data_IF_280368044511
#
_entry.id   IF_280368044511
#
_cell.length_a   1.000
_cell.length_b   1.000
_cell.length_c   1.000
_cell.angle_alpha   90.00
_cell.angle_beta   90.00
_cell.angle_gamma   90.00
#
_symmetry.space_group_name_H-M   'P 1'
#
loop_
_entity.id
_entity.type
_entity.pdbx_description
1 polymer ?
#
# COMPACT_ATOMS: atom_id res chain seq x y z
N UNK A 1 23.65 10.15 9.58
CA UNK A 1 23.01 10.62 8.20
C UNK A 1 21.59 9.21 8.38
N UNK A 2 22.45 8.11 9.11
CA UNK A 2 21.36 6.89 8.83
C UNK A 2 19.78 7.18 9.52
N UNK A 3 20.63 8.03 10.74
CA UNK A 3 19.42 8.28 11.92
C UNK A 3 18.03 8.98 10.71
N UNK A 4 18.96 10.58 10.31
CA UNK A 4 17.58 11.33 9.48
C UNK A 4 16.88 10.77 8.46
N UNK A 5 17.61 9.82 7.60
CA UNK A 5 17.35 8.61 6.70
C UNK A 5 16.17 8.02 7.13
N UNK A 6 16.30 7.35 8.79
CA UNK A 6 15.14 6.73 9.31
C UNK A 6 13.97 7.53 9.47
N UNK A 7 14.55 8.56 10.06
CA UNK A 7 13.34 9.75 11.08
C UNK A 7 12.07 9.80 9.34
N UNK A 8 12.91 10.10 8.29
CA UNK A 8 12.33 10.81 6.74
C UNK A 8 11.42 9.22 6.44
N UNK A 9 12.00 8.13 6.10
CA UNK A 9 11.34 6.71 5.92
C UNK A 9 9.98 6.68 6.60
N UNK A 10 10.26 6.95 7.96
CA UNK A 10 9.14 6.27 9.23
C UNK A 10 8.43 6.81 10.16
N UNK A 11 8.70 8.15 9.87
CA UNK A 11 8.21 9.40 10.72
C UNK A 11 7.64 10.18 9.94
N UNK A 12 8.04 10.77 8.47
CA UNK A 12 7.41 12.09 7.89
C UNK A 12 7.14 11.42 6.91
N UNK A 13 6.08 11.75 6.04
CA UNK A 13 5.06 11.40 4.85
C UNK A 13 4.68 13.11 4.13
N UNK A 14 6.07 14.23 3.66
CA UNK A 14 5.82 15.28 3.12
C UNK A 14 6.75 15.39 2.27
N UNK A 15 6.47 16.37 1.36
CA UNK A 15 7.70 16.99 0.23
C UNK A 15 8.54 17.86 0.81
N UNK A 16 8.29 18.22 1.93
CA UNK A 16 9.10 19.35 2.53
C UNK A 16 10.11 18.71 3.75
N UNK A 17 10.31 19.42 4.69
CA UNK A 17 11.18 19.53 5.18
C UNK A 17 10.56 20.01 6.71
N UNK A 18 9.00 20.10 7.07
CA UNK A 18 8.73 20.52 8.38
C UNK A 18 8.48 19.67 9.29
N UNK A 19 8.08 18.90 8.71
CA UNK A 19 7.78 17.52 10.10
C UNK A 19 9.01 16.93 10.20
N UNK A 20 10.24 16.79 9.05
CA UNK A 20 11.09 16.24 9.45
C UNK A 20 12.20 17.31 11.04
N UNK A 21 11.95 18.72 10.77
CA UNK A 21 12.44 19.54 11.93
C UNK A 21 11.27 19.30 13.27
N UNK A 22 10.45 19.12 12.71
CA UNK A 22 9.43 18.65 14.45
C UNK A 22 9.95 17.77 15.27
N UNK A 23 10.18 16.24 14.07
CA UNK A 23 10.78 15.12 14.79
C UNK A 23 12.02 15.35 15.50
N UNK A 24 12.80 15.64 14.85
CA UNK A 24 14.51 16.81 15.74
C UNK A 24 14.03 16.80 16.39
N UNK A 25 13.23 18.14 16.45
CA UNK A 25 12.53 18.97 17.73
C UNK A 25 12.59 18.44 18.54
N UNK A 26 11.51 17.31 18.22
CA UNK A 26 11.02 16.54 19.61
C UNK A 26 11.94 15.53 20.86
N UNK A 27 12.62 15.19 19.51
CA UNK A 27 13.88 14.53 19.48
C UNK A 27 14.80 14.99 21.19
N UNK A 28 15.66 16.03 20.37
CA UNK A 28 16.51 16.99 21.50
C UNK A 28 15.30 17.91 22.41
N UNK A 29 14.34 17.86 22.58
CA UNK A 29 13.33 18.05 23.79
C UNK A 29 13.13 17.55 24.86
N UNK A 30 13.37 15.83 24.45
CA UNK A 30 13.33 14.34 25.36
C UNK A 30 14.74 14.66 25.95
N UNK A 31 15.56 14.81 24.78
CA UNK A 31 17.42 14.91 25.33
C UNK A 31 17.02 15.99 26.48
N UNK A 32 17.42 16.93 26.15
CA UNK A 32 17.08 18.06 27.39
C UNK A 32 16.20 18.09 28.25
N UNK A 33 14.91 17.54 28.81
CA UNK A 33 14.24 17.08 29.45
C UNK A 33 15.33 15.93 30.47
N UNK A 34 15.50 14.89 29.83
CA UNK A 34 16.48 13.74 30.60
C UNK A 34 17.42 14.58 31.28
N UNK A 35 18.23 15.42 30.40
CA UNK A 35 19.49 15.88 31.08
C UNK A 35 18.93 17.04 32.00
N UNK A 36 18.24 17.28 32.31
CA UNK A 36 17.32 18.65 33.41
C UNK A 36 17.12 17.84 34.34
N UNK A 37 17.02 16.83 34.27
CA UNK A 37 16.37 15.34 35.57
C UNK A 37 17.16 14.57 36.00
N UNK A 38 17.96 14.21 35.26
CA UNK A 38 19.26 13.47 35.73
C UNK A 38 20.67 14.22 36.27
N UNK A 39 20.76 15.80 35.68
CA UNK A 39 21.94 16.11 35.60
C UNK A 39 23.17 15.99 34.74
N UNK A 40 22.90 14.66 34.04
CA UNK A 40 24.10 14.04 32.94
C UNK A 40 23.37 13.42 32.04
N UNK A 41 23.97 13.02 31.15
CA UNK A 41 23.30 12.39 30.59
C UNK A 41 24.51 10.85 30.20
N UNK A 42 23.65 9.31 30.01
CA UNK A 42 24.59 8.28 29.55
C UNK A 42 24.70 8.52 28.43
N UNK A 43 26.01 7.59 27.99
CA UNK A 43 26.51 7.44 26.91
C UNK A 43 25.22 7.18 25.52
N UNK A 44 25.02 6.38 25.87
CA UNK A 44 23.65 5.91 25.02
C UNK A 44 22.64 7.05 24.27
N UNK A 45 22.49 7.93 25.43
CA UNK A 45 21.60 8.82 25.36
C UNK A 45 22.11 10.13 24.55
N UNK A 46 23.87 10.17 24.51
CA UNK A 46 23.90 11.54 23.71
C UNK A 46 24.20 11.32 22.25
N UNK A 47 24.10 9.86 21.71
CA UNK A 47 24.08 9.23 20.41
C UNK A 47 22.36 9.41 19.82
N UNK A 48 22.04 9.45 18.86
CA UNK A 48 20.30 9.18 18.47
C UNK A 48 20.69 8.20 17.09
N UNK A 49 20.42 6.97 17.83
CA UNK A 49 20.77 5.78 16.64
C UNK A 49 19.08 5.65 16.28
N UNK A 50 19.67 5.01 14.52
CA UNK A 50 18.67 4.31 14.05
C UNK A 50 17.67 3.09 15.23
N UNK A 51 18.12 2.84 15.98
CA UNK A 51 17.53 1.41 17.02
C UNK A 51 17.27 2.26 17.79
N UNK A 52 17.57 3.31 18.78
CA UNK A 52 16.75 3.83 19.76
C UNK A 52 15.47 5.23 19.42
N UNK A 53 15.49 5.61 17.90
CA UNK A 53 14.48 6.07 17.28
C UNK A 53 12.84 6.44 17.97
N UNK A 54 12.20 5.09 18.48
CA UNK A 54 11.62 4.24 19.18
C UNK A 54 11.09 5.26 20.31
N UNK A 55 12.23 5.01 21.31
CA UNK A 55 12.50 5.84 22.48
C UNK A 55 11.89 7.60 22.22
N UNK A 56 12.40 8.24 21.17
CA UNK A 56 11.97 9.62 21.24
C UNK A 56 10.63 9.59 20.12
N UNK A 57 10.27 8.98 19.07
CA UNK A 57 9.41 9.05 18.49
C UNK A 57 7.85 8.11 18.30
N UNK A 58 8.06 6.91 19.45
CA UNK A 58 7.01 6.28 19.60
C UNK A 58 7.30 5.14 18.58
N UNK A 59 6.60 4.36 18.03
CA UNK A 59 6.34 3.25 17.30
C UNK A 59 6.32 3.94 15.75
N UNK A 60 6.72 2.76 14.90
CA UNK A 60 7.17 3.52 13.56
C UNK A 60 5.79 4.02 13.08
N UNK A 61 5.41 5.24 12.81
CA UNK A 61 4.17 5.62 11.96
C UNK A 61 4.06 5.41 10.46
N UNK A 62 4.83 5.09 10.02
CA UNK A 62 5.16 4.83 8.39
C UNK A 62 6.09 3.91 7.82
N UNK A 63 5.38 2.10 7.46
CA UNK A 63 6.12 1.25 7.24
C UNK A 63 6.04 1.28 5.63
N UNK A 64 7.21 1.22 4.79
CA UNK A 64 6.90 0.96 3.13
C UNK A 64 6.72 -0.64 2.66
N UNK A 65 5.95 -1.05 2.33
CA UNK A 65 5.47 -1.70 1.87
C UNK A 65 6.75 -2.34 0.72
N UNK A 66 7.44 -3.83 0.80
CA UNK A 66 8.42 -4.09 -0.18
C UNK A 66 7.65 -5.32 -0.66
N UNK A 67 8.03 -5.24 -2.57
CA UNK A 67 7.69 -6.14 -2.72
C UNK A 67 8.30 -7.23 -2.50
N UNK A 68 7.12 -8.06 -2.39
CA UNK A 68 7.04 -9.34 -1.91
C UNK A 68 7.23 -10.51 -2.99
N UNK A 69 6.95 -10.55 -4.17
CA UNK A 69 6.33 -11.10 -5.20
C UNK A 69 4.78 -11.26 -5.46
N UNK A 70 4.56 -11.84 -6.52
CA UNK A 70 2.95 -12.17 -6.68
C UNK A 70 2.97 -13.99 -5.74
N UNK A 71 2.91 -14.24 -4.71
CA UNK A 71 2.95 -15.49 -5.05
C UNK A 71 1.26 -16.30 -5.00
N UNK A 72 0.13 -15.56 -4.74
CA UNK A 72 -1.14 -16.06 -4.83
C UNK A 72 -1.91 -15.68 -6.14
N UNK A 73 -2.22 -16.44 -7.18
CA UNK A 73 -2.96 -15.81 -8.21
C UNK A 73 -4.03 -14.81 -7.92
N UNK A 74 -4.56 -14.00 -8.50
CA UNK A 74 -5.24 -12.81 -8.27
C UNK A 74 -4.59 -11.72 -7.38
N UNK A 75 -3.44 -12.01 -6.76
CA UNK A 75 -2.84 -10.67 -6.55
C UNK A 75 -1.81 -9.92 -7.06
N UNK A 76 -2.05 -8.94 -7.05
CA UNK A 76 -0.92 -8.41 -8.55
C UNK A 76 -0.45 -7.20 -7.25
N UNK A 77 1.02 -7.06 -7.78
CA UNK A 77 1.55 -5.57 -7.62
C UNK A 77 1.17 -4.09 -8.47
N UNK A 78 0.87 -3.32 -7.79
CA UNK A 78 0.46 -2.00 -9.25
C UNK A 78 1.73 -0.67 -8.59
N UNK A 79 2.08 0.02 -8.88
CA UNK A 79 2.65 1.25 -9.05
C UNK A 79 2.15 2.30 -8.89
N UNK A 80 1.97 2.87 -7.62
CA UNK A 80 1.54 4.24 -7.45
C UNK A 80 2.38 5.78 -7.33
N UNK A 81 2.20 6.60 -7.94
CA UNK A 81 2.79 7.75 -7.43
C UNK A 81 2.24 8.67 -6.27
N UNK A 82 3.03 9.09 -5.50
CA UNK A 82 2.08 10.30 -4.30
C UNK A 82 3.12 11.15 -4.79
N UNK A 83 2.90 12.60 -3.92
CA UNK A 83 3.25 13.64 -3.75
C UNK A 83 4.78 13.04 -2.59
N UNK A 84 4.94 12.09 -2.28
CA UNK A 84 6.39 11.98 -1.62
C UNK A 84 6.90 10.75 -2.38
N UNK A 85 6.56 10.76 -3.64
CA UNK A 85 7.34 9.63 -4.27
C UNK A 85 6.76 8.32 -4.84
N UNK A 86 6.93 6.98 -5.13
CA UNK A 86 6.38 5.89 -5.39
C UNK A 86 6.25 5.20 -4.46
N UNK A 87 4.66 4.34 -4.28
CA UNK A 87 4.68 3.79 -4.00
C UNK A 87 4.01 1.93 -4.55
N UNK A 88 4.17 1.08 -3.63
CA UNK A 88 3.87 0.17 -4.35
C UNK A 88 2.04 0.17 -3.60
N UNK A 89 1.21 -0.57 -4.52
CA UNK A 89 -0.25 -0.67 -4.46
C UNK A 89 -0.60 -2.38 -4.93
N UNK A 90 -1.06 -2.93 -3.70
CA UNK A 90 -1.57 -4.16 -3.84
C UNK A 90 -2.97 -4.20 -4.56
N UNK A 91 -3.48 -5.38 -5.68
CA UNK A 91 -4.45 -5.42 -5.88
C UNK A 91 -4.86 -7.08 -5.86
N UNK A 92 -6.11 -7.25 -4.64
CA UNK A 92 -6.45 -8.20 -4.44
C UNK A 92 -7.57 -8.75 -5.34
N UNK A 93 -7.72 -10.13 -6.24
CA UNK A 93 -8.98 -10.29 -6.54
C UNK A 93 -9.41 -11.96 -6.02
N UNK A 94 -10.44 -11.72 -5.68
CA UNK A 94 -11.13 -12.94 -4.92
C UNK A 94 -12.50 -13.29 -5.66
N UNK A 95 -12.63 -14.76 -6.01
CA UNK A 95 -13.95 -14.73 -6.75
C UNK A 95 -14.81 -16.26 -5.82
N UNK A 96 -15.90 -15.81 -5.53
CA UNK A 96 -16.82 -17.10 -4.57
C UNK A 96 -17.87 -17.30 -5.51
N UNK A 97 -18.08 -18.57 -5.44
CA UNK A 97 -19.56 -19.10 -5.43
C UNK A 97 -21.00 -18.23 -5.30
N UNK A 98 -21.39 -17.96 -6.38
CA UNK A 98 -22.81 -16.78 -6.64
C UNK A 98 -23.32 -17.09 -7.68
N UNK A 99 -24.94 -16.69 -7.28
CA UNK A 99 -25.63 -16.30 -8.46
C UNK A 99 -25.62 -14.61 -8.89
N UNK A 100 -25.49 -14.40 -9.80
CA UNK A 100 -25.68 -13.05 -11.09
C UNK A 100 -24.05 -12.78 -11.02
N UNK A 101 -22.92 -12.47 -10.81
CA UNK A 101 -21.62 -12.03 -11.26
C UNK A 101 -21.12 -11.07 -10.53
N UNK A 102 -22.10 -10.37 -9.45
CA UNK A 102 -22.02 -9.20 -8.67
C UNK A 102 -20.62 -8.93 -8.59
N UNK A 103 -19.57 -7.66 -8.50
CA UNK A 103 -18.88 -7.06 -8.43
C UNK A 103 -18.73 -6.23 -7.53
N UNK A 104 -17.82 -6.45 -6.39
CA UNK A 104 -17.36 -5.82 -5.16
C UNK A 104 -16.09 -5.15 -5.22
N UNK A 105 -16.25 -3.90 -4.27
CA UNK A 105 -14.77 -2.85 -4.56
C UNK A 105 -14.96 -2.37 -3.48
N UNK A 106 -13.75 -2.60 -2.79
CA UNK A 106 -13.36 -2.44 -1.32
C UNK A 106 -11.90 -1.54 -1.90
N UNK A 107 -11.84 -0.73 -0.06
CA UNK A 107 -10.40 -0.12 -0.57
C UNK A 107 -10.01 1.76 -0.42
N UNK A 108 -11.15 1.86 0.04
CA UNK A 108 -11.54 3.62 0.01
C UNK A 108 -11.01 3.98 -1.52
N UNK A 109 -11.55 3.27 -2.67
CA UNK A 109 -11.28 3.93 -3.93
C UNK A 109 -12.27 4.90 -4.63
N UNK A 110 -11.68 5.99 -4.93
CA UNK A 110 -12.09 6.80 -5.93
C UNK A 110 -13.07 5.98 -7.28
N UNK A 111 -13.68 7.53 -7.56
CA UNK A 111 -14.56 7.15 -9.58
C UNK A 111 -14.09 6.83 -10.17
N UNK A 112 -13.21 7.22 -10.30
CA UNK A 112 -12.21 7.11 -11.78
C UNK A 112 -11.74 5.60 -11.67
N UNK A 113 -11.10 5.52 -10.31
CA UNK A 113 -10.67 3.93 -9.84
C UNK A 113 -12.12 2.67 -9.67
N UNK A 114 -12.79 3.38 -9.33
CA UNK A 114 -14.44 1.98 -9.43
C UNK A 114 -14.63 2.18 -11.23
N UNK A 115 -14.74 3.09 -12.00
CA UNK A 115 -14.17 3.05 -13.09
C UNK A 115 -13.77 1.98 -13.82
N UNK A 116 -12.75 2.32 -13.65
CA UNK A 116 -11.46 1.31 -14.35
C UNK A 116 -11.95 -0.07 -13.71
N UNK A 117 -12.34 -0.53 -12.80
CA UNK A 117 -12.50 -1.46 -11.93
C UNK A 117 -13.78 -2.07 -12.94
N UNK A 118 -14.45 -1.98 -13.16
CA UNK A 118 -16.04 -1.81 -13.87
C UNK A 118 -15.33 -2.56 -15.27
N UNK A 119 -14.68 -1.59 -16.21
CA UNK A 119 -13.96 -1.69 -17.63
C UNK A 119 -13.01 -2.71 -17.59
N UNK A 120 -12.02 -2.98 -16.23
CA UNK A 120 -11.26 -3.95 -16.32
C UNK A 120 -11.83 -5.48 -16.52
N UNK A 121 -12.73 -5.53 -15.72
CA UNK A 121 -14.22 -6.35 -16.08
C UNK A 121 -14.76 -7.07 -17.38
N UNK A 122 -15.27 -6.27 -17.66
CA UNK A 122 -16.00 -6.04 -19.56
C UNK A 122 -14.92 -6.51 -20.28
N UNK A 123 -13.34 -5.73 -19.70
CA UNK A 123 -12.57 -6.17 -20.66
C UNK A 123 -12.21 -7.91 -20.86
N UNK A 124 -12.35 -8.63 -19.88
CA UNK A 124 -12.08 -9.75 -19.36
C UNK A 124 -13.08 -10.45 -19.73
N UNK A 125 -14.33 -10.26 -19.53
CA UNK A 125 -15.47 -10.42 -20.41
C UNK A 125 -15.44 -10.90 -22.41
N UNK A 126 -15.03 -9.72 -22.41
CA UNK A 126 -15.20 -9.29 -24.14
C UNK A 126 -14.12 -10.45 -24.50
N UNK A 127 -12.71 -10.73 -23.44
CA UNK A 127 -11.64 -11.47 -24.31
C UNK A 127 -11.60 -13.20 -23.78
N UNK A 128 -12.62 -13.60 -23.02
CA UNK A 128 -12.61 -14.70 -22.21
C UNK A 128 -12.13 -15.35 -23.08
N UNK A 129 -12.53 -15.98 -24.39
CA UNK A 129 -11.91 -17.13 -25.71
C UNK A 129 -10.42 -16.67 -25.56
N UNK A 130 -10.11 -15.99 -25.38
CA UNK A 130 -8.26 -15.43 -25.66
C UNK A 130 -7.42 -15.78 -24.41
N UNK A 131 -7.97 -15.79 -23.73
CA UNK A 131 -7.48 -16.11 -22.23
C UNK A 131 -8.35 -17.78 -21.34
N UNK A 132 -8.51 -18.33 -22.35
CA UNK A 132 -9.04 -19.86 -22.62
C UNK A 132 -10.30 -19.71 -21.05
N UNK A 133 -11.12 -18.38 -20.82
CA UNK A 133 -11.98 -18.31 -19.26
C UNK A 133 -13.02 -18.81 -20.23
N UNK A 134 -13.80 -20.14 -19.57
CA UNK A 134 -15.26 -20.38 -19.92
C UNK A 134 -16.03 -18.83 -19.30
N UNK A 135 -16.92 -18.71 -20.47
CA UNK A 135 -18.00 -17.75 -20.28
C UNK A 135 -18.94 -17.69 -19.21
N UNK A 136 -19.13 -18.91 -18.72
CA UNK A 136 -20.39 -19.33 -17.66
C UNK A 136 -19.89 -18.66 -16.41
N UNK A 137 -18.79 -18.53 -16.36
CA UNK A 137 -18.13 -18.52 -14.93
C UNK A 137 -18.29 -16.79 -14.40
N UNK A 138 -18.65 -16.56 -15.42
CA UNK A 138 -19.15 -15.07 -15.00
C UNK A 138 -20.32 -15.15 -14.28
N UNK A 139 -21.32 -15.34 -14.80
CA UNK A 139 -22.87 -15.73 -14.08
C UNK A 139 -22.53 -16.53 -12.90
N UNK A 140 -21.43 -17.70 -12.21
CA UNK A 140 -21.96 -18.39 -11.53
C UNK A 140 -21.03 -18.27 -9.89
N UNK A 141 -19.95 -16.97 -10.65
CA UNK A 141 -18.98 -16.17 -9.52
C UNK A 141 -19.20 -14.59 -9.24
N UNK A 142 -18.87 -14.50 -8.33
CA UNK A 142 -18.71 -13.14 -7.47
C UNK A 142 -17.60 -12.89 -7.62
N UNK A 143 -17.60 -11.51 -8.00
CA UNK A 143 -15.91 -11.03 -7.74
C UNK A 143 -16.05 -10.16 -6.69
N UNK A 144 -15.04 -10.01 -6.10
CA UNK A 144 -14.38 -8.94 -4.87
C UNK A 144 -12.63 -8.63 -5.70
N UNK A 145 -12.96 -7.15 -5.99
CA UNK A 145 -11.26 -6.04 -5.64
C UNK A 145 -11.00 -6.09 -4.58
N UNK A 146 -10.03 -6.31 -4.08
CA UNK A 146 -9.72 -5.43 -2.61
C UNK A 146 -8.38 -5.00 -2.86
N UNK A 147 -8.23 -3.41 -2.73
CA UNK A 147 -6.70 -2.64 -2.51
C UNK A 147 -6.42 -2.36 -1.45
N UNK A 148 -5.72 -3.00 -0.42
CA UNK A 148 -5.42 -2.38 0.79
C UNK A 148 -5.01 -1.34 1.10
N UNK A 149 -5.08 -1.16 2.51
CA UNK A 149 -4.38 0.70 2.73
C UNK A 149 -5.91 1.57 2.89
N UNK A 150 -7.18 1.16 3.24
CA UNK A 150 -8.61 2.10 3.37
C UNK A 150 -8.41 3.16 4.10
N UNK A 151 -7.50 3.47 4.62
CA UNK A 151 -7.61 4.91 5.37
C UNK A 151 -7.10 5.36 4.44
N UNK A 152 -6.04 5.47 3.13
CA UNK A 152 -6.07 6.58 1.89
C UNK A 152 -6.57 6.48 0.95
N UNK A 153 -7.44 7.59 0.77
CA UNK A 153 -7.92 7.42 -0.82
C UNK A 153 -6.83 7.23 -1.83
N UNK A 154 -7.28 6.46 -2.71
CA UNK A 154 -6.85 6.27 -3.83
C UNK A 154 -7.61 6.28 -5.19
N UNK A 155 -7.08 7.08 -5.85
CA UNK A 155 -7.56 7.22 -7.15
C UNK A 155 -6.90 7.38 -8.26
N UNK A 156 -6.88 6.69 -9.02
CA UNK A 156 -6.73 7.09 -10.97
C UNK A 156 -7.03 6.27 -12.21
N UNK A 157 -6.56 6.45 -13.27
CA UNK A 157 -6.90 5.44 -14.33
C UNK A 157 -5.78 4.28 -14.51
N UNK A 158 -4.26 4.82 -14.14
CA UNK A 158 -3.41 3.48 -14.00
C UNK A 158 -3.50 1.94 -14.12
N UNK A 159 -4.32 2.61 -12.23
CA UNK A 159 -4.87 0.94 -11.65
C UNK A 159 -5.60 -0.05 -12.68
N UNK A 160 -6.14 0.24 -13.76
CA UNK A 160 -6.96 -0.30 -14.77
C UNK A 160 -6.22 -1.43 -15.46
N UNK A 161 -4.91 -1.56 -16.00
CA UNK A 161 -4.11 -2.33 -16.08
C UNK A 161 -3.43 -3.42 -15.43
N UNK A 162 -3.57 -2.67 -13.89
CA UNK A 162 -2.93 -3.75 -12.93
C UNK A 162 -4.46 -4.55 -12.41
N UNK A 163 -5.31 -3.91 -12.41
CA UNK A 163 -7.07 -5.02 -12.10
C UNK A 163 -7.26 -5.88 -13.62
N UNK A 164 -6.86 -5.96 -14.74
CA UNK A 164 -7.28 -6.77 -15.52
C UNK A 164 -6.32 -7.84 -15.29
N UNK A 165 -5.00 -7.68 -15.12
CA UNK A 165 -4.03 -8.54 -14.56
C UNK A 165 -4.14 -9.08 -13.23
N UNK A 166 -5.08 -8.94 -12.51
CA UNK A 166 -5.16 -9.37 -11.27
C UNK A 166 -6.91 -10.33 -11.84
N UNK A 167 -7.44 -9.91 -12.25
CA UNK A 167 -8.88 -10.83 -12.85
C UNK A 167 -8.53 -11.89 -13.60
N UNK A 168 -7.49 -11.60 -14.69
CA UNK A 168 -6.71 -12.72 -15.44
C UNK A 168 -6.18 -13.40 -14.81
N UNK A 169 -5.40 -12.98 -13.96
CA UNK A 169 -4.74 -14.19 -12.71
C UNK A 169 -5.92 -14.84 -12.02
N UNK A 170 -6.68 -14.49 -11.24
CA UNK A 170 -7.85 -14.85 -10.85
C UNK A 170 -8.63 -15.80 -11.02
N UNK A 171 -8.89 -15.54 -12.86
CA UNK A 171 -9.74 -16.67 -13.35
C UNK A 171 -9.27 -17.79 -13.53
N UNK A 172 -8.11 -17.52 -14.18
CA UNK A 172 -7.04 -18.51 -14.75
C UNK A 172 -6.27 -19.38 -13.72
N UNK A 173 -6.13 -18.98 -12.55
CA UNK A 173 -5.23 -19.13 -12.01
C UNK A 173 -3.69 -19.43 -11.64
N UNK A 174 -3.96 -18.39 -12.55
CA UNK A 174 -1.88 -18.23 -13.38
C UNK A 174 -1.46 -17.51 -11.84
N UNK A 175 -0.26 -17.10 -11.26
CA UNK A 175 0.22 -16.38 -11.08
C UNK A 175 0.99 -15.29 -11.61
N UNK A 176 1.30 -14.08 -11.35
CA UNK A 176 1.42 -13.16 -12.05
C UNK A 176 3.23 -12.92 -11.49
N UNK A 177 4.16 -12.65 -12.74
CA UNK A 177 5.33 -12.93 -12.72
C UNK A 177 5.76 -11.11 -12.18
#
# INVERSE_FOLDING_TARGET
KATIEKIIENYTRESGVRELEKKIGKILRKIARKYATNGCLTDDEKDVLPTNLSEYLGALEYTRDKYQGNEYAGVVTGLAWTVVGGEILFIETALNHGKGGRLTLTGNLGDVMKESAMLALEYIKTHAQMLHIDPNVFDNWNIHIHVPEGAIPKDGPSAGITMVTALASAFTQCKVK
#
